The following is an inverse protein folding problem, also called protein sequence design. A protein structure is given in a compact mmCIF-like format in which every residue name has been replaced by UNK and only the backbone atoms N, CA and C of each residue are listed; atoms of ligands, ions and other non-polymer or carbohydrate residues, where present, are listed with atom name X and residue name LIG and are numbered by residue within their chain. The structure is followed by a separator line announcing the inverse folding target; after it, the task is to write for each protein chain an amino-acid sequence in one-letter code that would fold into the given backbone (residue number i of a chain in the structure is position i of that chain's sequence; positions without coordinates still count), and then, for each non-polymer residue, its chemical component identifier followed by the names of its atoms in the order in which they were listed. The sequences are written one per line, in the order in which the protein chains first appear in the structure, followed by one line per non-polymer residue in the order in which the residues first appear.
data_IF_001056076508
#
_entry.id   IF_001056076508
#
_cell.length_a   1.000
_cell.length_b   1.000
_cell.length_c   1.000
_cell.angle_alpha   90.00
_cell.angle_beta   90.00
_cell.angle_gamma   90.00
#
_symmetry.space_group_name_H-M   'P 1'
#
loop_
_entity.id
_entity.type
_entity.pdbx_description
1 polymer ?
#
# COMPACT_ATOMS: atom_id res chain seq x y z
N UNK A 1 -27.98 30.50 21.83
CA UNK A 1 -26.97 29.98 22.57
C UNK A 1 -26.48 28.57 21.02
N UNK A 2 -25.45 28.12 21.14
CA UNK A 2 -25.13 27.19 19.95
C UNK A 2 -25.33 25.91 20.67
N UNK A 3 -25.66 24.82 19.03
CA UNK A 3 -25.51 23.58 19.43
C UNK A 3 -23.90 23.24 19.55
N UNK A 4 -23.46 22.79 20.67
CA UNK A 4 -22.09 22.38 20.71
C UNK A 4 -22.08 21.38 19.93
N UNK A 5 -21.09 21.03 18.54
CA UNK A 5 -20.81 20.33 17.59
C UNK A 5 -20.31 19.22 18.24
N UNK A 6 -21.03 18.34 18.81
CA UNK A 6 -20.38 17.03 19.57
C UNK A 6 -19.27 16.11 18.30
N UNK A 7 -18.53 16.39 19.12
CA UNK A 7 -17.12 15.92 17.84
C UNK A 7 -17.18 14.43 18.64
N UNK A 8 -17.91 13.70 17.64
CA UNK A 8 -17.63 11.92 17.43
C UNK A 8 -16.21 11.79 16.65
N UNK A 9 -15.38 11.37 17.36
CA UNK A 9 -14.09 10.27 17.34
C UNK A 9 -14.31 8.85 17.10
N UNK A 10 -14.54 8.48 15.75
CA UNK A 10 -14.42 7.55 15.58
C UNK A 10 -13.23 6.60 15.27
N UNK A 11 -12.47 5.23 15.96
CA UNK A 11 -11.44 5.10 16.17
C UNK A 11 -11.73 4.37 14.90
N UNK A 12 -10.58 4.68 13.85
CA UNK A 12 -9.83 3.60 12.41
C UNK A 12 -9.24 2.70 12.91
N UNK A 13 -9.47 1.69 11.92
CA UNK A 13 -8.41 0.33 12.43
C UNK A 13 -6.81 0.96 12.19
N UNK A 14 -5.68 -0.01 12.50
CA UNK A 14 -4.56 0.24 12.05
C UNK A 14 -4.30 0.46 10.79
N UNK A 15 -4.85 -0.77 9.97
CA UNK A 15 -5.14 -1.06 8.14
C UNK A 15 -4.86 0.71 8.04
N UNK A 16 -6.44 0.63 8.27
CA UNK A 16 -6.89 2.02 7.32
C UNK A 16 -6.58 3.07 7.72
N UNK A 17 -5.27 3.23 8.88
CA UNK A 17 -4.37 3.84 9.29
C UNK A 17 -3.37 4.03 8.42
N UNK A 18 -3.24 3.01 7.45
CA UNK A 18 -1.45 2.48 7.35
C UNK A 18 -2.31 3.01 5.79
N UNK A 19 -3.26 2.75 4.89
CA UNK A 19 -4.01 3.17 3.83
C UNK A 19 -3.79 4.46 3.96
N UNK A 20 -4.71 5.68 4.63
CA UNK A 20 -4.79 6.60 4.97
C UNK A 20 -3.39 7.33 4.96
N UNK A 21 -2.31 6.94 5.48
CA UNK A 21 -0.68 7.45 5.54
C UNK A 21 -0.16 7.29 4.26
N UNK A 22 -0.35 6.34 3.40
CA UNK A 22 0.60 6.00 2.36
C UNK A 22 -0.13 5.43 0.92
N UNK A 23 -1.19 5.79 0.98
CA UNK A 23 -2.29 6.08 0.18
C UNK A 23 -2.31 4.94 -0.55
N UNK A 24 -3.31 4.96 -1.93
CA UNK A 24 -3.60 3.88 -2.38
C UNK A 24 -2.96 2.64 -2.61
N UNK A 25 -1.58 2.90 -3.17
CA UNK A 25 -0.95 2.04 -3.85
C UNK A 25 0.17 0.75 -2.40
N UNK A 26 -0.27 1.31 -1.37
CA UNK A 26 -0.14 0.18 -0.27
C UNK A 26 -1.00 -1.11 -0.44
N UNK A 27 0.32 -1.78 -0.04
CA UNK A 27 -0.25 -3.22 -0.19
C UNK A 27 0.35 -3.83 1.18
N UNK A 28 -0.27 -4.20 2.58
CA UNK A 28 0.53 -4.93 3.20
C UNK A 28 1.18 -6.46 3.10
N UNK A 29 1.53 -6.82 4.29
CA UNK A 29 1.87 -8.16 4.25
C UNK A 29 1.53 -8.68 5.28
N UNK A 30 0.41 -9.59 5.05
CA UNK A 30 -0.42 -9.93 6.26
C UNK A 30 0.47 -10.35 7.57
N UNK A 31 1.66 -10.93 7.33
CA UNK A 31 2.42 -11.97 8.32
C UNK A 31 3.88 -11.26 9.12
N UNK A 32 4.20 -10.21 8.04
CA UNK A 32 5.20 -8.87 9.11
C UNK A 32 5.42 -7.65 8.41
N UNK A 33 6.18 -6.98 9.01
CA UNK A 33 5.95 -5.09 8.85
C UNK A 33 5.89 -4.52 7.83
N UNK A 34 6.38 -5.93 6.78
CA UNK A 34 7.01 -5.30 5.58
C UNK A 34 5.43 -4.54 4.24
N UNK A 35 5.62 -4.01 3.38
CA UNK A 35 4.52 -3.53 2.66
C UNK A 35 4.96 -3.48 1.02
N UNK A 36 4.44 -3.90 0.32
CA UNK A 36 4.55 -3.43 -1.16
C UNK A 36 4.05 -1.73 -1.47
N UNK A 37 4.55 -0.83 -2.14
CA UNK A 37 4.08 0.52 -2.06
C UNK A 37 4.22 0.81 -3.86
N UNK A 38 2.98 0.90 -4.59
CA UNK A 38 2.49 0.93 -5.86
C UNK A 38 3.25 2.88 -6.32
N UNK A 39 4.01 2.93 -6.99
CA UNK A 39 4.00 4.37 -7.28
C UNK A 39 3.66 4.83 -8.25
N UNK A 40 3.56 4.27 -9.32
CA UNK A 40 2.75 4.32 -10.38
C UNK A 40 3.03 3.33 -11.77
N UNK A 41 2.64 3.69 -13.25
CA UNK A 41 2.76 3.01 -13.71
C UNK A 41 3.46 3.73 -15.02
N UNK A 42 3.93 3.40 -16.10
CA UNK A 42 4.43 3.87 -17.08
C UNK A 42 3.49 3.04 -18.39
N UNK A 43 2.18 3.34 -18.46
CA UNK A 43 1.85 3.08 -19.64
C UNK A 43 2.07 2.85 -20.94
N UNK A 44 2.71 3.65 -21.09
CA UNK A 44 3.39 3.35 -22.91
C UNK A 44 4.36 1.91 -23.01
N UNK A 45 5.21 1.75 -21.86
CA UNK A 45 5.89 0.18 -21.46
C UNK A 45 5.26 -0.91 -20.99
N UNK A 46 3.95 -0.28 -20.27
CA UNK A 46 3.55 -1.19 -19.53
C UNK A 46 3.72 -1.62 -18.18
N UNK A 47 4.81 -0.82 -17.69
CA UNK A 47 5.97 -1.39 -16.47
C UNK A 47 4.61 -0.60 -14.89
N UNK A 48 5.07 -1.35 -14.11
CA UNK A 48 4.80 -0.82 -12.64
C UNK A 48 6.22 -0.80 -12.03
N UNK A 49 6.00 0.57 -11.26
CA UNK A 49 7.36 1.04 -10.12
C UNK A 49 6.51 0.32 -9.06
N UNK A 50 7.62 -0.13 -7.95
CA UNK A 50 6.54 -0.71 -6.92
C UNK A 50 7.93 -1.09 -6.27
N UNK A 51 8.23 -0.35 -4.92
CA UNK A 51 8.94 -0.16 -3.77
C UNK A 51 8.59 -1.50 -2.66
N UNK A 52 9.36 -2.38 -2.54
CA UNK A 52 8.70 -2.94 -0.90
C UNK A 52 10.30 -2.61 -0.10
N UNK A 53 8.98 -2.46 1.04
CA UNK A 53 9.67 -1.35 2.01
C UNK A 53 9.60 -2.52 3.49
N UNK A 54 9.97 -2.26 4.72
CA UNK A 54 9.40 -2.28 6.10
C UNK A 54 9.69 -1.59 6.79
N UNK A 55 8.47 -1.58 8.02
CA UNK A 55 8.26 -0.90 9.18
C UNK A 55 9.25 -1.69 10.38
N UNK A 56 10.01 -0.57 10.80
CA UNK A 56 10.73 -1.17 11.99
C UNK A 56 10.71 -0.56 12.73
N UNK A 57 11.17 -0.46 14.39
CA UNK A 57 11.19 0.27 15.60
C UNK A 57 11.61 1.98 15.32
N UNK A 58 12.72 2.00 14.44
CA UNK A 58 13.55 3.08 13.74
C UNK A 58 12.38 3.93 12.70
N UNK A 59 11.41 3.62 12.36
CA UNK A 59 10.66 3.63 10.96
C UNK A 59 11.02 2.79 10.09
N UNK A 60 9.67 3.59 8.94
CA UNK A 60 10.11 3.11 7.35
C UNK A 60 11.28 2.92 6.36
N UNK A 61 11.54 1.90 6.12
CA UNK A 61 13.03 1.49 5.63
C UNK A 61 12.85 1.17 4.08
N UNK A 62 13.07 1.38 3.09
CA UNK A 62 12.92 0.54 1.64
C UNK A 62 14.47 -0.20 1.55
N UNK A 63 13.59 -1.62 0.98
CA UNK A 63 14.53 -2.98 0.85
C UNK A 63 14.76 -2.74 -0.55
N UNK A 64 14.26 -2.75 -1.64
CA UNK A 64 14.62 -2.69 -2.90
C UNK A 64 13.62 -1.77 -3.92
N UNK A 65 13.52 -1.42 -4.99
CA UNK A 65 12.60 -1.46 -5.95
C UNK A 65 12.78 -1.99 -6.72
N UNK A 66 11.42 -2.40 -7.79
CA UNK A 66 11.16 -3.10 -8.71
C UNK A 66 10.60 -2.51 -9.63
N UNK A 67 10.70 -2.84 -10.79
CA UNK A 67 10.58 -2.54 -12.31
C UNK A 67 9.65 -3.95 -13.11
N UNK A 68 8.52 -3.84 -12.75
CA UNK A 68 7.39 -4.96 -13.19
C UNK A 68 6.87 -5.20 -14.15
N UNK A 69 6.47 -6.05 -15.39
CA UNK A 69 5.33 -5.49 -16.30
C UNK A 69 4.18 -6.20 -15.16
N UNK A 70 3.17 -5.03 -16.13
CA UNK A 70 1.79 -5.45 -15.40
C UNK A 70 1.13 -6.12 -16.38
N UNK A 71 0.96 -7.27 -17.36
CA UNK A 71 0.80 -8.16 -18.19
C UNK A 71 0.90 -9.22 -17.08
N UNK A 72 2.35 -9.30 -16.74
CA UNK A 72 2.96 -10.85 -15.72
C UNK A 72 2.96 -10.92 -14.48
N UNK A 73 2.54 -9.51 -13.90
CA UNK A 73 1.74 -9.66 -12.58
C UNK A 73 0.30 -9.73 -12.64
N UNK A 74 -0.08 -9.43 -13.54
CA UNK A 74 -1.77 -9.74 -13.25
C UNK A 74 -1.94 -11.41 -14.30
N UNK A 75 -1.26 -12.01 -15.07
CA UNK A 75 -0.97 -13.10 -15.11
C UNK A 75 -0.46 -14.21 -14.41
N UNK A 76 0.26 -13.57 -13.55
CA UNK A 76 1.04 -14.17 -12.04
C UNK A 76 -0.44 -14.25 -11.08
N UNK A 77 -1.14 -13.53 -11.03
CA UNK A 77 -1.99 -13.49 -10.03
C UNK A 77 -3.11 -14.05 -10.31
N UNK A 78 -4.21 -13.79 -11.25
CA UNK A 78 -4.63 -14.68 -12.01
C UNK A 78 -4.30 -16.14 -12.41
N UNK A 79 -3.41 -17.09 -12.06
CA UNK A 79 -3.53 -18.07 -11.93
C UNK A 79 -2.95 -18.62 -10.44
N UNK A 80 -3.16 -17.93 -9.28
CA UNK A 80 -3.25 -18.19 -8.14
C UNK A 80 -5.10 -18.33 -7.52
N UNK A 81 -5.74 -17.90 -8.35
CA UNK A 81 -7.57 -18.19 -8.26
C UNK A 81 -7.54 -19.98 -8.62
N UNK A 82 -7.11 -20.05 -9.40
CA UNK A 82 -7.73 -21.61 -9.71
C UNK A 82 -7.01 -22.50 -9.26
#
# INVERSE_FOLDING_TARGET
MGKDNKIVRIGISHDQRMKNQLGDGYVPCEVSGRYLHFKGEDKRLGYVMVDVRTQTENGDKLLCELILHKKDLVRALSNLDE
#
